data_IF_619498674161
#
_entry.id   IF_619498674161
#
_cell.length_a   1.000
_cell.length_b   1.000
_cell.length_c   1.000
_cell.angle_alpha   90.00
_cell.angle_beta   90.00
_cell.angle_gamma   90.00
#
_symmetry.space_group_name_H-M   'P 1'
#
loop_
_entity.id
_entity.type
_entity.pdbx_description
1 polymer ?
#
# COMPACT_ATOMS: atom_id res chain seq x y z
N UNK A 1 24.56 28.28 -8.87
CA UNK A 1 24.51 28.07 -7.36
C UNK A 1 23.68 26.14 -7.63
N UNK A 2 24.78 25.36 -7.51
CA UNK A 2 23.94 24.17 -7.15
C UNK A 2 23.49 23.84 -6.02
N UNK A 3 22.08 23.81 -5.90
CA UNK A 3 21.36 22.90 -4.59
C UNK A 3 21.67 21.76 -5.00
N UNK A 4 22.13 21.19 -3.78
CA UNK A 4 22.39 19.71 -3.62
C UNK A 4 20.86 19.29 -2.61
N UNK A 5 20.56 18.29 -2.93
CA UNK A 5 18.88 17.43 -2.81
C UNK A 5 19.63 16.41 -2.14
N UNK A 6 19.12 16.20 -0.76
CA UNK A 6 19.33 14.82 0.09
C UNK A 6 18.41 13.72 -0.72
N UNK A 7 18.60 12.82 -0.67
CA UNK A 7 17.19 11.98 -1.03
C UNK A 7 16.24 11.19 0.02
N UNK A 8 15.75 11.21 0.43
CA UNK A 8 14.65 11.30 1.22
C UNK A 8 14.14 9.51 1.69
N UNK A 9 14.65 9.02 0.59
CA UNK A 9 14.41 7.73 0.84
C UNK A 9 15.82 6.65 1.27
N UNK A 10 16.76 6.67 0.56
CA UNK A 10 18.00 6.02 0.88
C UNK A 10 19.03 7.33 1.22
N UNK A 11 18.55 8.67 1.78
CA UNK A 11 19.63 9.85 2.21
C UNK A 11 21.03 10.18 1.51
N UNK A 12 21.08 9.74 0.17
CA UNK A 12 22.21 10.11 -0.71
C UNK A 12 22.18 11.46 -0.91
N UNK A 13 23.07 12.35 -0.96
CA UNK A 13 23.44 13.16 -1.55
C UNK A 13 23.00 13.72 -3.45
N UNK A 14 22.48 14.60 -4.16
CA UNK A 14 22.16 13.97 -5.24
C UNK A 14 22.49 15.08 -5.60
N UNK A 15 22.81 15.60 -6.90
CA UNK A 15 23.02 16.23 -7.81
C UNK A 15 21.96 16.52 -8.48
N UNK A 16 21.19 18.58 -8.22
CA UNK A 16 19.97 18.75 -8.91
C UNK A 16 20.47 19.73 -10.14
N UNK A 17 20.81 18.96 -10.89
CA UNK A 17 20.82 19.56 -12.63
C UNK A 17 19.68 19.33 -13.70
N UNK A 18 18.84 19.05 -13.45
CA UNK A 18 17.76 19.04 -14.48
C UNK A 18 16.47 19.84 -14.45
N UNK A 19 16.26 20.51 -15.52
CA UNK A 19 15.20 21.36 -16.01
C UNK A 19 14.06 20.43 -15.60
N UNK A 20 12.95 21.14 -14.91
CA UNK A 20 11.44 20.12 -14.95
C UNK A 20 10.85 20.18 -15.87
N UNK A 21 10.46 19.40 -17.01
CA UNK A 21 9.97 19.24 -18.12
C UNK A 21 8.57 19.53 -18.37
N UNK A 22 8.50 20.48 -19.17
CA UNK A 22 6.88 20.94 -19.68
C UNK A 22 6.02 20.50 -19.70
N UNK A 23 5.26 20.79 -18.41
CA UNK A 23 3.93 19.82 -18.43
C UNK A 23 4.22 19.18 -16.84
N UNK A 24 5.29 19.12 -16.33
CA UNK A 24 5.06 18.72 -14.78
C UNK A 24 5.03 19.04 -13.62
N UNK A 25 3.85 20.51 -14.06
CA UNK A 25 3.51 21.36 -12.91
C UNK A 25 2.19 21.10 -12.37
N UNK A 26 2.05 20.46 -11.43
CA UNK A 26 0.61 19.98 -10.81
C UNK A 26 -0.30 21.19 -10.73
N UNK A 27 -1.93 20.75 -11.00
CA UNK A 27 -3.02 21.51 -11.06
C UNK A 27 -3.47 21.79 -9.63
N UNK A 28 -2.90 20.66 -8.01
CA UNK A 28 -3.01 21.19 -6.75
C UNK A 28 -2.33 21.36 -5.85
N UNK A 29 -1.99 21.30 -4.67
CA UNK A 29 -1.25 20.94 -3.50
C UNK A 29 -2.37 21.01 -2.17
N UNK A 30 -2.21 19.67 -1.91
CA UNK A 30 -2.76 19.49 -0.75
C UNK A 30 -1.90 19.76 0.39
N UNK A 31 -1.31 21.26 0.87
CA UNK A 31 -1.07 21.47 2.10
C UNK A 31 -0.70 20.57 3.68
N UNK A 32 0.34 20.54 4.21
CA UNK A 32 0.40 20.12 4.94
C UNK A 32 0.06 21.00 6.53
N UNK A 33 -0.86 19.78 7.49
CA UNK A 33 -1.71 20.22 8.57
C UNK A 33 -1.10 19.91 9.35
N UNK A 34 -0.48 18.31 9.78
CA UNK A 34 0.10 17.62 10.71
C UNK A 34 1.70 18.50 10.92
N UNK A 35 1.93 19.12 11.90
CA UNK A 35 3.23 19.69 12.10
C UNK A 35 4.94 18.39 12.42
N UNK A 36 5.89 18.77 12.17
CA UNK A 36 7.09 17.72 12.09
C UNK A 36 6.87 16.93 13.70
N UNK A 37 6.52 17.97 15.01
CA UNK A 37 6.91 17.30 16.13
C UNK A 37 5.91 16.33 16.17
N UNK A 38 4.48 16.62 15.56
CA UNK A 38 2.90 15.85 15.88
C UNK A 38 3.57 14.48 15.21
N UNK A 39 4.63 14.65 13.63
CA UNK A 39 4.98 13.34 13.39
C UNK A 39 5.52 12.87 13.50
N UNK A 40 6.62 12.87 14.41
CA UNK A 40 7.81 12.32 15.10
C UNK A 40 7.32 12.05 16.35
N UNK A 41 5.86 11.93 16.85
CA UNK A 41 5.34 11.49 18.24
C UNK A 41 4.79 10.31 17.56
N UNK A 42 3.81 10.38 16.55
CA UNK A 42 3.43 9.30 15.72
C UNK A 42 4.37 8.07 15.20
N UNK A 43 5.19 8.70 14.63
CA UNK A 43 6.54 7.65 14.16
C UNK A 43 6.82 6.72 15.45
N UNK A 44 7.21 7.58 17.03
CA UNK A 44 7.21 6.85 17.91
C UNK A 44 6.89 5.54 18.34
N UNK A 45 5.66 6.44 18.78
CA UNK A 45 4.38 5.57 19.44
C UNK A 45 3.74 3.97 17.99
N UNK A 46 4.20 4.23 16.78
CA UNK A 46 3.96 3.22 16.13
C UNK A 46 5.36 2.32 16.36
N UNK A 47 6.97 2.61 16.46
CA UNK A 47 7.54 1.90 16.70
C UNK A 47 7.77 1.15 17.85
N UNK A 48 7.48 2.26 19.22
CA UNK A 48 7.34 1.53 20.75
C UNK A 48 6.13 0.53 20.57
N UNK A 49 4.96 0.31 19.88
CA UNK A 49 4.28 -0.84 19.58
C UNK A 49 4.99 -2.50 19.26
N UNK A 50 6.20 -1.88 18.52
CA UNK A 50 6.82 -3.22 18.07
C UNK A 50 7.89 -3.21 18.92
N UNK A 51 9.02 -2.07 19.91
CA UNK A 51 9.72 -2.07 20.35
C UNK A 51 10.77 -3.50 21.21
N UNK A 52 9.66 -4.65 21.23
CA UNK A 52 10.52 -6.05 22.09
C UNK A 52 11.39 -6.66 20.76
N UNK A 53 10.77 -6.44 19.84
CA UNK A 53 11.63 -6.88 18.55
C UNK A 53 11.92 -6.21 17.29
N UNK A 54 11.66 -4.91 17.68
CA UNK A 54 12.81 -3.49 16.84
C UNK A 54 14.37 -4.07 16.77
N UNK A 55 15.06 -3.77 15.33
CA UNK A 55 16.21 -3.60 15.83
C UNK A 55 16.45 -2.62 16.23
N UNK A 56 18.12 -3.10 17.18
CA UNK A 56 18.60 -1.88 18.24
C UNK A 56 19.16 -0.77 17.20
N UNK A 57 19.69 -1.09 15.99
CA UNK A 57 20.37 0.44 15.13
C UNK A 57 19.72 1.49 15.01
N UNK A 58 17.82 0.55 14.50
CA UNK A 58 16.96 1.48 14.22
C UNK A 58 16.39 2.35 15.08
N UNK A 59 16.27 1.82 16.11
CA UNK A 59 15.93 2.67 17.20
C UNK A 59 17.20 3.63 17.59
N UNK A 60 18.22 3.46 17.79
CA UNK A 60 19.33 4.18 17.75
C UNK A 60 19.83 5.42 16.92
N UNK A 61 19.10 5.07 15.89
CA UNK A 61 19.35 6.10 14.45
C UNK A 61 17.98 6.87 14.03
N UNK A 62 16.89 6.30 15.21
CA UNK A 62 15.66 7.46 14.99
C UNK A 62 16.27 8.84 15.50
N UNK A 63 16.12 9.61 14.78
CA UNK A 63 16.47 11.00 15.47
C UNK A 63 15.04 12.01 14.61
N UNK A 64 14.79 13.14 15.32
CA UNK A 64 13.75 14.16 14.72
C UNK A 64 13.92 14.40 13.56
N UNK A 65 15.41 15.06 13.22
CA UNK A 65 15.76 15.33 12.34
C UNK A 65 15.72 14.66 10.52
N UNK A 66 15.96 13.08 11.10
CA UNK A 66 15.65 12.46 10.05
C UNK A 66 13.81 12.06 9.88
N UNK A 67 13.28 12.69 10.06
CA UNK A 67 11.61 12.93 9.65
C UNK A 67 11.70 14.02 9.08
N UNK A 68 11.66 13.62 7.54
CA UNK A 68 11.29 14.61 6.44
C UNK A 68 10.17 14.61 6.00
N UNK A 69 9.70 15.91 5.83
CA UNK A 69 8.63 16.71 4.90
C UNK A 69 8.74 16.11 3.62
N UNK A 70 7.99 15.87 2.68
CA UNK A 70 7.91 15.13 1.47
C UNK A 70 6.85 15.38 0.65
N UNK A 71 7.08 15.93 -0.75
CA UNK A 71 5.17 16.41 -1.20
C UNK A 71 5.45 14.95 -2.61
N UNK A 72 4.34 14.35 -2.91
CA UNK A 72 4.27 12.88 -3.38
C UNK A 72 3.73 13.06 -4.46
N UNK A 73 4.15 12.94 -5.98
CA UNK A 73 3.22 12.97 -7.46
C UNK A 73 2.05 12.59 -7.35
N UNK A 74 0.68 12.80 -6.95
CA UNK A 74 -0.39 11.90 -7.96
C UNK A 74 -1.22 12.40 -8.45
N UNK A 75 -2.22 11.63 -9.38
CA UNK A 75 -3.04 11.91 -10.33
C UNK A 75 -4.43 11.43 -9.24
N UNK A 76 -4.98 12.35 -8.65
CA UNK A 76 -6.13 12.09 -8.40
C UNK A 76 -7.24 12.18 -9.24
N UNK A 77 -8.25 10.98 -9.43
CA UNK A 77 -9.20 10.67 -10.19
C UNK A 77 -10.52 10.55 -9.83
N UNK A 78 -11.61 10.85 -9.99
CA UNK A 78 -12.74 10.85 -10.50
C UNK A 78 -13.73 10.35 -11.39
N UNK A 79 -14.77 9.02 -11.27
CA UNK A 79 -15.39 8.64 -11.99
C UNK A 79 -16.15 8.17 -11.83
N UNK A 80 -17.24 7.54 -13.27
CA UNK A 80 -18.24 6.90 -13.17
C UNK A 80 -17.94 5.17 -13.69
N UNK A 81 -18.67 4.12 -13.31
CA UNK A 81 -17.78 2.87 -13.64
C UNK A 81 -18.99 2.55 -13.75
N UNK A 82 -19.09 1.16 -14.69
CA UNK A 82 -20.63 0.42 -15.06
C UNK A 82 -19.92 -1.22 -15.46
N UNK A 83 -19.28 -2.03 -14.40
CA UNK A 83 -18.80 -3.71 -14.81
C UNK A 83 -20.30 -4.22 -15.10
N UNK A 84 -20.36 -4.94 -16.08
CA UNK A 84 -21.01 -6.51 -16.35
C UNK A 84 -20.07 -7.66 -15.98
N UNK A 85 -20.11 -8.16 -15.66
CA UNK A 85 -19.62 -9.72 -15.59
C UNK A 85 -20.77 -10.92 -15.44
N UNK A 86 -19.69 -12.16 -16.06
CA UNK A 86 -20.66 -13.25 -16.42
C UNK A 86 -19.89 -15.10 -16.31
N UNK A 87 -20.37 -15.88 -15.61
CA UNK A 87 -19.27 -16.75 -15.33
C UNK A 87 -20.56 -17.91 -14.83
N UNK A 88 -19.48 -18.65 -13.86
CA UNK A 88 -20.10 -19.96 -13.49
C UNK A 88 -19.91 -20.06 -11.88
N UNK A 89 -21.15 -20.03 -11.29
CA UNK A 89 -21.03 -20.44 -9.66
C UNK A 89 -21.71 -22.35 -9.73
N UNK A 90 -21.06 -22.16 -8.66
CA UNK A 90 -20.64 -23.69 -7.92
C UNK A 90 -21.27 -23.76 -6.42
N UNK A 91 -22.26 -24.68 -6.28
CA UNK A 91 -22.70 -25.09 -4.90
C UNK A 91 -22.41 -26.47 -4.64
N UNK A 92 -21.34 -26.90 -3.83
CA UNK A 92 -21.33 -28.15 -3.38
C UNK A 92 -22.44 -28.73 -2.75
N UNK A 93 -22.76 -30.44 -3.67
CA UNK A 93 -24.13 -31.05 -3.45
C UNK A 93 -23.31 -32.70 -2.66
N UNK A 94 -22.20 -32.61 -2.98
CA UNK A 94 -21.64 -33.67 -2.26
C UNK A 94 -19.66 -33.74 -1.95
N UNK A 95 -18.83 -34.50 -0.92
CA UNK A 95 -17.69 -34.59 -0.67
C UNK A 95 -17.66 -36.01 -0.34
N UNK A 96 -16.33 -36.32 -0.94
CA UNK A 96 -15.78 -37.67 -1.04
C UNK A 96 -14.65 -37.59 -1.18
N UNK A 97 -13.67 -38.46 -0.33
CA UNK A 97 -12.47 -38.78 -0.47
C UNK A 97 -12.40 -40.25 -1.41
N UNK A 98 -11.09 -39.96 -1.94
CA UNK A 98 -10.08 -41.33 -3.20
C UNK A 98 -8.77 -40.96 -2.53
N UNK A 99 -8.48 -42.37 -2.77
CA UNK A 99 -7.03 -42.91 -2.30
C UNK A 99 -6.60 -43.36 -0.59
N UNK A 100 -5.32 -43.87 -1.19
CA UNK A 100 -5.21 -45.23 -0.11
C UNK A 100 -3.94 -44.29 0.64
N UNK A 101 -3.98 -44.36 2.34
CA UNK A 101 -2.62 -43.26 3.28
C UNK A 101 -2.64 -41.65 3.12
N UNK A 102 -1.09 -42.23 2.54
CA UNK A 102 -0.68 -40.20 2.38
C UNK A 102 -1.11 -39.96 1.10
N UNK A 103 -1.67 -40.90 0.12
CA UNK A 103 -2.17 -40.05 -1.02
C UNK A 103 -4.04 -39.63 -1.13
N UNK A 104 -4.08 -39.30 -0.64
CA UNK A 104 -6.01 -39.10 0.13
C UNK A 104 -6.33 -37.89 -0.74
N UNK A 105 -7.15 -37.68 -1.60
CA UNK A 105 -7.39 -36.40 -2.33
C UNK A 105 -8.96 -36.43 -2.34
N UNK A 106 -9.34 -34.99 -1.53
CA UNK A 106 -10.69 -34.62 -1.50
C UNK A 106 -11.08 -34.14 -2.74
N UNK A 107 -12.65 -34.90 -3.14
CA UNK A 107 -13.39 -34.28 -4.21
C UNK A 107 -14.72 -34.28 -3.93
N UNK A 108 -15.49 -33.35 -4.67
CA UNK A 108 -16.68 -32.64 -4.57
C UNK A 108 -17.54 -32.71 -5.98
N UNK A 109 -18.24 -33.08 -5.23
CA UNK A 109 -19.80 -32.64 -6.94
C UNK A 109 -20.36 -31.30 -6.33
N UNK A 110 -20.71 -30.38 -7.56
CA UNK A 110 -21.49 -29.60 -7.30
C UNK A 110 -22.61 -29.41 -8.55
N UNK A 111 -23.33 -28.52 -8.40
CA UNK A 111 -24.25 -27.78 -9.42
C UNK A 111 -23.81 -26.20 -9.84
N UNK A 112 -24.17 -26.66 -10.74
CA UNK A 112 -23.08 -25.20 -12.08
C UNK A 112 -24.13 -24.55 -12.43
N UNK A 113 -24.29 -23.33 -11.97
CA UNK A 113 -25.08 -22.28 -11.77
C UNK A 113 -24.32 -21.27 -12.86
N UNK A 114 -25.44 -20.76 -14.20
CA UNK A 114 -24.85 -19.39 -14.57
C UNK A 114 -25.28 -17.99 -13.67
N UNK A 115 -23.99 -17.23 -13.87
CA UNK A 115 -24.01 -16.36 -12.93
C UNK A 115 -23.73 -14.59 -13.71
N UNK A 116 -24.78 -13.82 -13.65
CA UNK A 116 -24.72 -12.71 -14.58
C UNK A 116 -24.64 -11.30 -13.16
N UNK A 117 -23.64 -10.55 -13.44
CA UNK A 117 -23.78 -9.65 -12.30
C UNK A 117 -23.69 -8.01 -12.75
N UNK A 118 -24.45 -6.92 -12.27
CA UNK A 118 -24.28 -5.50 -13.26
C UNK A 118 -23.62 -4.86 -11.74
N UNK A 119 -22.85 -4.22 -12.01
CA UNK A 119 -22.13 -3.02 -10.67
C UNK A 119 -22.09 -1.89 -11.53
N UNK A 120 -22.91 -0.94 -10.69
CA UNK A 120 -22.34 0.65 -10.73
C UNK A 120 -22.01 1.53 -9.69
N UNK A 121 -20.97 2.49 -9.74
CA UNK A 121 -19.91 2.64 -8.49
C UNK A 121 -19.43 3.97 -9.31
N UNK A 122 -19.27 5.06 -8.55
CA UNK A 122 -18.51 6.19 -8.68
C UNK A 122 -17.19 6.24 -7.99
N UNK A 123 -16.13 6.01 -7.91
CA UNK A 123 -14.86 6.30 -7.39
C UNK A 123 -14.89 8.13 -7.59
N UNK A 124 -14.48 8.76 -6.18
CA UNK A 124 -14.22 9.93 -5.47
C UNK A 124 -12.82 10.21 -5.38
N UNK A 125 -11.55 10.84 -5.27
CA UNK A 125 -10.65 10.95 -4.77
C UNK A 125 -9.39 9.70 -4.78
N UNK A 126 -9.60 8.80 -6.38
CA UNK A 126 -8.68 7.72 -6.50
C UNK A 126 -7.32 8.53 -6.59
N UNK A 127 -6.48 7.98 -5.33
CA UNK A 127 -5.28 8.82 -5.79
C UNK A 127 -3.90 7.07 -6.30
N UNK A 128 -3.82 7.98 -7.79
CA UNK A 128 -2.65 6.94 -8.37
C UNK A 128 -1.72 7.84 -8.73
N UNK A 129 -0.63 7.15 -8.42
CA UNK A 129 1.05 7.25 -7.73
C UNK A 129 1.51 7.72 -9.60
N UNK A 130 1.86 8.99 -9.73
CA UNK A 130 2.63 9.67 -10.94
C UNK A 130 3.95 9.74 -10.83
N UNK A 131 4.64 8.42 -9.73
CA UNK A 131 6.19 9.04 -10.11
C UNK A 131 6.67 7.19 -10.50
N UNK A 132 7.32 7.14 -11.47
CA UNK A 132 7.99 6.21 -12.18
C UNK A 132 8.85 5.31 -11.00
N UNK A 133 9.63 6.18 -10.39
CA UNK A 133 10.65 5.58 -9.21
C UNK A 133 9.89 4.48 -8.71
N UNK A 134 8.54 5.24 -8.08
CA UNK A 134 7.94 4.42 -6.96
C UNK A 134 6.87 3.06 -7.81
N UNK A 135 6.22 3.65 -8.83
CA UNK A 135 5.45 2.30 -9.66
C UNK A 135 6.43 1.55 -10.38
N UNK A 136 7.83 1.17 -9.82
CA UNK A 136 8.31 -0.08 -10.33
C UNK A 136 7.99 -1.01 -8.59
N UNK A 137 7.20 -1.73 -9.06
CA UNK A 137 7.28 -2.47 -7.98
C UNK A 137 7.84 -3.97 -7.78
N UNK A 138 9.13 -3.90 -7.95
CA UNK A 138 9.86 -5.02 -7.47
C UNK A 138 10.08 -4.60 -5.92
N UNK A 139 9.04 -5.48 -5.70
CA UNK A 139 9.15 -5.58 -4.14
C UNK A 139 10.06 -6.55 -3.15
N UNK A 140 10.70 -7.14 -3.53
CA UNK A 140 12.24 -7.40 -2.78
C UNK A 140 13.21 -6.53 -2.76
N UNK A 141 13.22 -5.59 -3.03
CA UNK A 141 14.03 -4.24 -2.70
C UNK A 141 13.34 -3.40 -1.75
N UNK A 142 12.28 -2.75 -2.04
CA UNK A 142 11.03 -1.87 -0.99
C UNK A 142 10.05 -2.29 -0.84
N UNK A 143 9.24 -1.73 0.18
CA UNK A 143 8.31 -1.68 0.79
C UNK A 143 7.02 -0.53 0.30
N UNK A 144 7.31 -0.23 -1.08
CA UNK A 144 6.77 0.79 -1.86
C UNK A 144 4.94 0.90 -1.71
N UNK A 145 4.49 -0.10 -1.33
CA UNK A 145 2.85 -0.16 -1.13
C UNK A 145 2.62 0.53 0.61
N UNK A 146 3.69 0.62 1.03
CA UNK A 146 3.19 1.83 2.30
C UNK A 146 2.38 2.90 2.10
N UNK A 147 2.80 3.91 1.45
CA UNK A 147 1.93 4.74 0.85
C UNK A 147 0.66 4.92 0.47
N UNK A 148 0.19 3.81 0.04
CA UNK A 148 -1.32 3.50 -0.31
C UNK A 148 -2.07 3.23 1.05
N UNK A 149 -1.18 2.88 2.41
CA UNK A 149 -2.08 2.58 3.53
C UNK A 149 -2.39 3.65 4.25
N UNK A 150 -1.66 4.96 4.15
CA UNK A 150 -1.65 5.91 4.70
C UNK A 150 -3.21 6.85 4.10
N UNK A 151 -4.04 6.40 3.20
CA UNK A 151 -4.97 6.72 2.71
C UNK A 151 -6.21 6.92 3.81
N UNK A 152 -7.27 7.77 3.40
CA UNK A 152 -7.48 8.29 2.25
C UNK A 152 -6.25 9.86 2.77
N UNK A 153 -6.10 10.77 2.40
CA UNK A 153 -5.82 12.11 2.00
C UNK A 153 -7.43 12.96 2.16
N UNK A 154 -6.87 14.38 3.11
CA UNK A 154 -8.29 15.03 2.92
C UNK A 154 -8.22 16.11 1.49
N UNK A 155 -8.43 15.28 0.45
CA UNK A 155 -8.23 16.53 -0.94
C UNK A 155 -9.12 17.53 -1.02
N UNK A 156 -10.25 17.15 0.13
CA UNK A 156 -11.27 18.67 -0.15
C UNK A 156 -11.03 19.83 0.53
N UNK A 157 -9.63 19.76 0.91
CA UNK A 157 -8.45 21.23 1.77
C UNK A 157 -7.11 21.41 0.65
N UNK A 158 -7.44 20.35 -0.57
CA UNK A 158 -6.94 21.14 -1.65
C UNK A 158 -6.63 22.90 -2.13
N UNK A 159 -5.75 22.73 -2.23
CA UNK A 159 -5.57 24.71 -2.79
C UNK A 159 -4.57 24.41 -4.59
N UNK A 160 -5.34 25.56 -5.05
CA UNK A 160 -4.10 25.74 -6.37
C UNK A 160 -2.67 25.31 -6.08
N UNK A 161 -2.15 25.31 -7.26
CA UNK A 161 -0.58 24.49 -6.99
C UNK A 161 0.38 26.12 -6.85
N UNK A 162 1.08 26.10 -5.91
CA UNK A 162 2.11 27.08 -5.88
C UNK A 162 3.48 26.72 -5.28
N UNK A 163 4.12 26.85 -6.12
CA UNK A 163 5.69 26.49 -5.59
C UNK A 163 6.05 26.84 -3.99
N UNK A 164 5.50 28.14 -3.33
CA UNK A 164 5.59 28.50 -2.34
C UNK A 164 5.37 27.24 -1.16
N UNK A 165 4.23 26.78 -1.41
CA UNK A 165 3.90 25.75 -0.39
C UNK A 165 5.06 24.53 -0.78
N UNK A 166 6.41 24.29 -1.55
CA UNK A 166 7.26 23.41 -1.42
C UNK A 166 8.49 23.81 -0.43
N UNK A 167 8.19 25.21 -0.20
CA UNK A 167 9.33 25.57 0.34
C UNK A 167 9.47 24.83 1.78
N UNK A 168 11.02 24.70 2.10
CA UNK A 168 11.35 23.81 3.63
C UNK A 168 10.77 22.03 3.08
N UNK A 169 10.08 21.48 2.32
CA UNK A 169 9.92 20.27 2.11
C UNK A 169 11.14 19.75 0.48
N UNK A 170 10.78 18.74 0.52
CA UNK A 170 11.12 18.30 -0.71
C UNK A 170 10.31 17.62 -1.54
N UNK A 171 10.67 17.30 -2.91
CA UNK A 171 9.62 16.98 -3.57
C UNK A 171 10.01 15.81 -4.65
N UNK A 172 9.27 15.20 -4.76
CA UNK A 172 9.18 13.87 -6.13
C UNK A 172 8.70 14.45 -7.47
N UNK A 173 9.65 14.30 -8.76
CA UNK A 173 9.15 14.49 -9.49
C UNK A 173 7.93 13.78 -10.30
N UNK A 174 7.16 14.50 -11.43
CA UNK A 174 5.92 13.70 -11.48
C UNK A 174 6.22 13.60 -12.89
N UNK A 175 6.35 11.82 -13.49
CA UNK A 175 6.96 11.91 -14.49
C UNK A 175 6.34 11.11 -15.25
N UNK A 176 4.80 10.09 -14.93
CA UNK A 176 3.69 9.47 -15.88
C UNK A 176 2.57 10.72 -15.88
N UNK A 177 2.17 10.57 -17.16
CA UNK A 177 0.71 11.37 -17.45
C UNK A 177 -0.16 10.17 -17.62
N UNK A 178 -1.38 10.84 -17.83
CA UNK A 178 -3.07 10.12 -17.91
C UNK A 178 -2.78 9.05 -18.70
N UNK A 179 -1.99 8.84 -19.69
CA UNK A 179 -2.17 7.81 -21.01
C UNK A 179 -1.50 6.65 -19.88
N UNK A 180 -0.35 6.63 -19.71
CA UNK A 180 1.03 6.01 -19.06
C UNK A 180 0.11 5.15 -17.35
N UNK A 181 -0.98 5.85 -17.08
CA UNK A 181 -1.63 5.82 -15.70
C UNK A 181 -3.18 4.70 -16.05
N UNK A 182 -3.60 4.77 -17.23
CA UNK A 182 -4.93 4.59 -17.71
C UNK A 182 -4.70 2.77 -16.96
N UNK A 183 -3.53 1.85 -17.71
CA UNK A 183 -3.71 0.40 -17.32
C UNK A 183 -4.00 0.53 -15.86
N UNK A 184 -3.43 1.01 -15.11
CA UNK A 184 -3.12 0.79 -13.70
C UNK A 184 -4.45 1.33 -12.86
N UNK A 185 -5.47 2.57 -13.34
CA UNK A 185 -6.91 2.73 -13.38
C UNK A 185 -7.76 1.77 -13.35
N UNK A 186 -7.71 1.37 -14.51
CA UNK A 186 -8.41 0.36 -15.52
C UNK A 186 -8.39 -1.21 -14.44
N UNK A 187 -7.22 -1.30 -13.68
CA UNK A 187 -6.96 -2.71 -12.86
C UNK A 187 -7.39 -2.62 -11.47
N UNK A 188 -7.36 -1.58 -11.03
CA UNK A 188 -7.86 -0.38 -9.75
C UNK A 188 -9.69 -0.78 -9.52
N UNK A 189 -10.20 -0.39 -10.72
CA UNK A 189 -11.36 -0.13 -11.05
C UNK A 189 -12.26 -1.64 -10.85
N UNK A 190 -11.33 -2.44 -11.55
CA UNK A 190 -11.68 -3.97 -11.90
C UNK A 190 -11.62 -4.68 -10.11
N UNK A 191 -10.57 -4.43 -10.00
CA UNK A 191 -10.62 -4.73 -8.40
C UNK A 191 -11.73 -4.53 -7.73
N UNK A 192 -11.87 -2.95 -7.66
CA UNK A 192 -13.13 -2.36 -6.49
C UNK A 192 -14.33 -3.51 -7.02
N UNK A 193 -14.25 -3.10 -8.41
CA UNK A 193 -15.80 -4.07 -8.93
C UNK A 193 -16.00 -5.40 -8.57
N UNK A 194 -14.87 -5.78 -8.91
CA UNK A 194 -14.64 -7.60 -8.19
C UNK A 194 -15.15 -7.72 -6.70
N UNK A 195 -14.42 -6.77 -6.00
CA UNK A 195 -15.17 -7.04 -4.50
C UNK A 195 -16.41 -6.43 -4.22
N UNK A 196 -16.89 -5.80 -4.58
CA UNK A 196 -18.11 -5.47 -4.93
C UNK A 196 -19.25 -6.61 -5.20
N UNK A 197 -19.30 -7.18 -5.99
CA UNK A 197 -19.68 -8.12 -6.95
C UNK A 197 -19.32 -9.30 -5.97
N UNK A 198 -18.37 -9.94 -5.21
CA UNK A 198 -18.42 -10.89 -4.30
C UNK A 198 -19.41 -11.12 -3.02
N UNK A 199 -20.00 -9.80 -2.82
CA UNK A 199 -21.35 -9.95 -1.35
C UNK A 199 -22.48 -10.63 -2.14
N UNK A 200 -22.37 -10.47 -3.37
CA UNK A 200 -23.71 -10.70 -4.23
C UNK A 200 -23.82 -12.27 -4.39
N UNK A 201 -22.61 -12.82 -4.27
CA UNK A 201 -22.75 -14.31 -4.96
C UNK A 201 -22.02 -15.42 -4.13
N UNK A 202 -22.39 -14.91 -2.38
CA UNK A 202 -22.01 -15.50 -1.52
C UNK A 202 -22.67 -17.15 -1.04
N UNK A 203 -23.85 -17.15 -1.67
CA UNK A 203 -24.62 -18.77 -1.78
C UNK A 203 -23.83 -19.54 -3.07
N UNK A 204 -23.00 -19.24 -3.41
CA UNK A 204 -21.99 -19.73 -4.20
C UNK A 204 -20.37 -20.86 -3.49
N UNK A 205 -20.94 -22.03 -2.87
CA UNK A 205 -20.13 -22.01 -1.73
C UNK A 205 -18.41 -22.13 -2.43
N UNK A 206 -18.27 -22.80 -3.63
CA UNK A 206 -17.31 -23.01 -4.24
C UNK A 206 -16.82 -21.69 -4.72
N UNK A 207 -17.38 -20.64 -4.82
CA UNK A 207 -17.35 -19.46 -5.85
C UNK A 207 -17.87 -19.38 -6.83
N UNK A 208 -17.20 -18.31 -7.59
CA UNK A 208 -17.77 -18.23 -8.78
C UNK A 208 -16.14 -17.97 -9.84
N UNK A 209 -16.88 -18.70 -10.72
CA UNK A 209 -15.23 -18.64 -11.96
C UNK A 209 -16.15 -17.47 -12.88
N UNK A 210 -15.29 -16.36 -13.40
CA UNK A 210 -15.98 -15.83 -14.00
C UNK A 210 -15.49 -15.84 -15.08
N UNK A 211 -15.80 -15.59 -16.51
CA UNK A 211 -15.31 -16.12 -17.91
C UNK A 211 -15.55 -15.04 -18.84
N UNK A 212 -16.43 -13.83 -18.33
CA UNK A 212 -16.05 -12.56 -19.21
C UNK A 212 -16.30 -11.35 -17.75
N UNK A 213 -15.83 -10.25 -18.36
CA UNK A 213 -15.90 -9.52 -17.65
C UNK A 213 -15.45 -8.14 -18.18
N UNK A 214 -16.22 -7.04 -18.28
CA UNK A 214 -16.72 -5.73 -19.46
C UNK A 214 -16.62 -4.80 -18.10
N UNK A 215 -15.98 -3.62 -18.62
CA UNK A 215 -15.42 -2.72 -17.75
C UNK A 215 -16.14 -0.74 -18.51
N UNK A 216 -17.07 -0.37 -17.80
CA UNK A 216 -17.23 0.74 -18.78
C UNK A 216 -16.95 1.85 -18.20
N UNK A 217 -16.07 3.24 -18.78
CA UNK A 217 -15.60 4.08 -17.18
C UNK A 217 -15.70 5.53 -17.82
N UNK A 218 -16.85 6.31 -17.51
CA UNK A 218 -17.33 7.08 -17.89
C UNK A 218 -17.10 8.44 -17.10
N UNK A 219 -16.68 9.31 -17.62
CA UNK A 219 -17.19 11.16 -17.31
C UNK A 219 -15.83 11.20 -16.22
N UNK A 220 -14.40 10.76 -16.44
CA UNK A 220 -13.04 10.67 -15.75
C UNK A 220 -12.77 12.13 -15.97
N UNK A 221 -12.48 12.52 -14.27
CA UNK A 221 -12.02 13.93 -13.76
C UNK A 221 -10.48 13.63 -13.46
N UNK A 222 -9.31 14.34 -13.94
CA UNK A 222 -7.83 14.05 -13.79
C UNK A 222 -7.33 15.47 -13.01
N UNK A 223 -6.62 14.99 -11.92
CA UNK A 223 -6.00 16.17 -11.13
C UNK A 223 -4.40 15.89 -10.64
N UNK A 224 -3.68 16.28 -11.07
CA UNK A 224 -2.45 16.36 -11.22
C UNK A 224 -1.99 17.15 -9.69
N UNK A 225 -1.89 16.21 -8.55
CA UNK A 225 -1.83 16.68 -7.09
C UNK A 225 -0.52 16.85 -6.10
N UNK A 226 -0.18 17.33 -5.16
CA UNK A 226 0.93 16.85 -4.55
C UNK A 226 0.10 16.99 -3.41
N UNK A 227 1.10 15.31 -2.69
CA UNK A 227 0.21 14.88 -1.52
C UNK A 227 1.04 15.06 -0.22
N UNK A 228 1.11 15.61 0.77
CA UNK A 228 1.63 15.64 2.25
C UNK A 228 2.30 14.40 2.53
N UNK A 229 3.80 13.95 3.03
CA UNK A 229 3.87 12.71 3.61
C UNK A 229 4.91 13.33 4.57
N UNK A 230 5.21 12.90 5.88
CA UNK A 230 6.32 12.80 6.57
C UNK A 230 6.65 11.80 6.90
N UNK A 231 8.06 11.41 6.37
CA UNK A 231 8.57 10.26 6.05
C UNK A 231 10.00 10.17 6.61
N UNK A 232 10.41 8.67 7.77
CA UNK A 232 11.40 8.51 8.05
C UNK A 232 12.04 7.10 7.45
N UNK A 233 13.06 7.24 7.09
CA UNK A 233 13.65 6.08 6.34
C UNK A 233 15.17 5.69 6.93
N UNK A 234 15.19 4.57 7.10
CA UNK A 234 16.27 3.61 7.36
C UNK A 234 16.67 2.50 6.77
N UNK A 235 17.82 2.79 5.78
CA UNK A 235 18.26 0.92 5.54
C UNK A 235 19.31 0.30 6.33
N UNK A 236 19.00 -0.64 6.17
CA UNK A 236 19.37 -1.72 7.01
C UNK A 236 21.06 -2.28 6.24
N UNK A 237 21.85 -2.15 7.02
CA UNK A 237 23.76 -2.76 6.68
C UNK A 237 23.63 -4.26 6.48
N UNK A 238 23.30 -4.06 5.10
CA UNK A 238 23.11 -5.27 4.52
C UNK A 238 24.80 -6.46 4.00
N UNK A 239 24.70 -7.43 3.61
CA UNK A 239 25.69 -7.87 3.44
C UNK A 239 25.97 -8.31 2.03
N UNK A 240 26.12 -7.31 1.34
CA UNK A 240 25.96 -7.13 -0.21
C UNK A 240 25.88 -5.69 -0.67
N UNK A 241 24.83 -5.31 -1.73
CA UNK A 241 25.07 -4.18 -2.89
C UNK A 241 23.58 -3.88 -2.16
N UNK A 242 22.77 -4.22 -1.61
CA UNK A 242 21.22 -3.35 -1.06
C UNK A 242 20.92 -3.84 0.12
N UNK A 243 21.13 -3.60 1.29
CA UNK A 243 20.24 -3.88 2.57
C UNK A 243 18.35 -3.47 2.48
N UNK A 244 17.96 -4.39 3.08
CA UNK A 244 16.77 -3.94 2.60
C UNK A 244 15.99 -2.40 3.32
N UNK A 245 15.52 -1.47 2.80
CA UNK A 245 14.79 0.06 2.78
C UNK A 245 13.72 -0.13 3.86
N UNK A 246 13.58 0.39 4.65
CA UNK A 246 12.25 0.57 5.72
C UNK A 246 12.35 1.63 5.66
N UNK A 247 10.87 1.94 5.70
CA UNK A 247 10.58 3.76 6.07
C UNK A 247 8.76 3.47 6.87
N UNK A 248 8.77 4.87 7.72
CA UNK A 248 7.52 4.86 8.29
C UNK A 248 6.46 6.27 7.80
N UNK A 249 5.47 6.69 7.27
CA UNK A 249 5.08 7.33 6.44
C UNK A 249 3.87 7.79 7.58
N UNK A 250 3.99 9.23 7.18
CA UNK A 250 2.22 9.93 8.14
C UNK A 250 1.67 10.42 7.24
N UNK A 251 0.86 10.44 7.25
CA UNK A 251 0.02 11.02 5.84
C UNK A 251 -0.05 12.74 6.87
N UNK A 252 0.05 13.83 5.95
CA UNK A 252 0.62 15.28 6.36
C UNK A 252 -0.87 16.25 7.01
N UNK A 253 -2.01 15.02 6.30
CA UNK A 253 -3.46 16.04 6.91
C UNK A 253 -4.04 15.38 7.65
N UNK A 254 -4.19 14.10 7.84
CA UNK A 254 -4.88 13.03 8.90
C UNK A 254 -4.01 12.33 9.95
N UNK A 255 -2.91 12.56 9.51
CA UNK A 255 -1.89 11.87 10.95
C UNK A 255 -1.73 10.10 10.38
N UNK A 256 -2.75 9.52 9.96
CA UNK A 256 -2.62 8.34 9.46
C UNK A 256 -1.04 7.70 9.54
N UNK A 257 -0.81 6.54 10.29
CA UNK A 257 0.56 6.27 10.38
C UNK A 257 0.68 4.61 9.86
N UNK A 258 1.87 4.29 9.00
CA UNK A 258 2.04 3.14 8.36
C UNK A 258 3.39 3.08 7.83
N UNK A 259 3.33 1.73 7.85
CA UNK A 259 5.50 1.46 7.70
C UNK A 259 5.95 0.22 8.25
N UNK A 260 7.08 -0.21 7.76
CA UNK A 260 7.79 -1.21 8.35
C UNK A 260 8.98 -1.02 9.26
N UNK A 261 8.91 -1.95 10.23
CA UNK A 261 9.91 -1.48 11.37
C UNK A 261 10.79 -2.94 11.30
N UNK A 262 12.15 -2.83 11.05
CA UNK A 262 13.02 -3.67 11.29
C UNK A 262 12.90 -4.61 11.94
N UNK A 263 13.06 -6.28 12.12
CA UNK A 263 12.81 -6.94 12.78
C UNK A 263 13.95 -8.00 13.54
N UNK A 264 14.96 -7.92 14.90
CA UNK A 264 15.54 -9.06 15.15
C UNK A 264 14.86 -10.69 15.13
N UNK A 265 15.11 -11.40 13.83
CA UNK A 265 14.85 -12.56 13.82
C UNK A 265 15.27 -13.64 14.61
N UNK A 266 16.04 -13.54 15.24
CA UNK A 266 16.39 -14.09 16.70
C UNK A 266 15.64 -14.19 17.82
N UNK A 267 15.32 -13.15 17.78
CA UNK A 267 14.34 -12.68 19.31
C UNK A 267 12.74 -12.85 18.75
N UNK A 268 12.25 -13.11 17.36
CA UNK A 268 10.90 -13.97 16.86
C UNK A 268 11.12 -15.04 16.94
N UNK A 269 11.87 -16.22 16.54
CA UNK A 269 12.39 -17.47 16.90
C UNK A 269 12.42 -17.72 18.13
N UNK A 270 12.98 -16.95 19.36
CA UNK A 270 13.12 -17.44 20.80
C UNK A 270 11.39 -17.29 21.51
N UNK A 271 11.22 -16.36 20.90
CA UNK A 271 9.33 -16.52 21.35
C UNK A 271 8.47 -17.23 20.66
N UNK A 272 8.95 -17.71 19.36
CA UNK A 272 7.45 -18.57 18.98
C UNK A 272 7.86 -19.93 19.56
N UNK A 273 9.00 -20.44 20.23
CA UNK A 273 9.70 -21.37 21.03
C UNK A 273 9.20 -21.48 21.93
N UNK A 274 9.29 -20.15 22.90
CA UNK A 274 8.73 -20.02 23.94
C UNK A 274 7.30 -20.42 24.35
N UNK A 275 6.64 -19.44 23.33
CA UNK A 275 5.12 -19.76 23.49
C UNK A 275 4.95 -21.00 22.76
N UNK A 276 5.42 -21.92 22.13
CA UNK A 276 4.62 -23.20 21.35
C UNK A 276 5.18 -24.27 22.60
N UNK A 277 6.15 -24.33 23.03
CA UNK A 277 6.89 -25.15 24.80
C UNK A 277 5.52 -24.77 25.19
N UNK A 278 4.95 -23.83 25.82
CA UNK A 278 4.13 -23.24 26.78
C UNK A 278 2.90 -23.80 26.69
N UNK A 279 2.76 -23.75 25.02
CA UNK A 279 0.48 -24.34 24.66
C UNK A 279 1.30 -25.99 24.58
N UNK A 280 2.27 -26.58 24.50
CA UNK A 280 2.29 -27.71 24.37
C UNK A 280 2.47 -28.53 25.69
N UNK A 281 3.13 -27.89 27.19
CA UNK A 281 2.40 -28.10 27.98
C UNK A 281 1.46 -27.90 28.42
N UNK A 282 0.75 -26.94 28.22
CA UNK A 282 -0.61 -27.10 28.96
C UNK A 282 -1.64 -27.71 28.15
N UNK A 283 -1.27 -28.10 26.90
CA UNK A 283 -1.69 -29.44 26.04
C UNK A 283 -1.52 -30.54 26.64
N UNK A 284 -0.55 -30.81 27.34
CA UNK A 284 -0.19 -31.97 27.75
C UNK A 284 -0.92 -31.98 29.08
N UNK A 285 -0.94 -30.91 29.84
CA UNK A 285 -1.26 -31.25 31.22
C UNK A 285 -3.18 -31.22 31.18
N UNK A 286 -3.84 -30.33 30.23
CA UNK A 286 -4.92 -30.82 30.01
C UNK A 286 -5.44 -32.77 29.76
N UNK A 287 -4.64 -32.91 29.07
CA UNK A 287 -5.22 -34.30 28.47
C UNK A 287 -4.58 -35.59 29.39
N UNK A 288 -3.72 -34.94 30.40
CA UNK A 288 -3.35 -36.02 31.55
C UNK A 288 -4.02 -36.03 32.61
N UNK A 289 -5.38 -35.01 32.46
CA UNK A 289 -6.60 -34.47 33.78
C UNK A 289 -7.56 -35.34 33.05
#
# INVERSE_FOLDING_TARGET
NAMTARCHWCRHTLGVNEQVANGAVPDAVLPFHIRQEDAVARIRQFVDKRKLFALKAFKEQFTPENVVGVYLPYMIVDGNVSMGVAGQGEIQTRSYTRGKDNNKKTYYDADVYQVERHVDFTVDDLPLESSTERGNLDTRANTNNIINTILPFDTKNAVKWNASYLVGYTSEKRDRDVAHLNPQLEEQLLSIARAQVQSSVRQYDRGVRWEQERIDVHGTRWVAMYLPVWLYSYQEPGSGTKGMLHYIAVNGRTGETMGSVPVQQWKLILAALTVGTLLEAIALWLVAR
#
